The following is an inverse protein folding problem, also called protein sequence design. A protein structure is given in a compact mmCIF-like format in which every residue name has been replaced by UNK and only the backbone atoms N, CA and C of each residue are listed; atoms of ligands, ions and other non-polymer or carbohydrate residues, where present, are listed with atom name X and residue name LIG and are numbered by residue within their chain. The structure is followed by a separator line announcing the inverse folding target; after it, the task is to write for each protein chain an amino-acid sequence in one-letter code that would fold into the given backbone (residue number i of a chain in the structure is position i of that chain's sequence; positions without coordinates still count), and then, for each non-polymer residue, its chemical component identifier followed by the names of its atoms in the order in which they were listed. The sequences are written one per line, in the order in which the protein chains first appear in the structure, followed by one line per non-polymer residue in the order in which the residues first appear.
data_IF_143992997616
#
_entry.id   IF_143992997616
#
_cell.length_a   1.000
_cell.length_b   1.000
_cell.length_c   1.000
_cell.angle_alpha   90.00
_cell.angle_beta   90.00
_cell.angle_gamma   90.00
#
_symmetry.space_group_name_H-M   'P 1'
#
loop_
_entity.id
_entity.type
_entity.pdbx_description
1 polymer ?
#
# COMPACT_ATOMS: atom_id res chain seq x y z
N UNK A 1 -12.63 2.36 12.43
CA UNK A 1 -13.03 1.82 11.24
C UNK A 1 -14.26 1.43 11.44
N UNK A 2 -15.52 1.99 10.96
CA UNK A 2 -17.43 1.55 10.81
C UNK A 2 -17.84 0.66 11.29
N UNK A 3 -17.43 -0.13 11.58
CA UNK A 3 -17.81 -1.81 11.96
C UNK A 3 -17.22 -2.11 12.80
N UNK A 4 -16.57 -1.89 13.98
CA UNK A 4 -15.75 -2.29 14.98
C UNK A 4 -15.15 -4.33 14.82
N UNK A 5 -16.74 -4.99 14.48
CA UNK A 5 -16.33 -6.78 14.34
C UNK A 5 -15.76 -6.56 13.12
N UNK A 6 -15.63 -6.16 12.70
CA UNK A 6 -14.94 -6.33 10.86
C UNK A 6 -13.61 -5.96 11.03
N UNK A 7 -12.94 -5.04 12.17
CA UNK A 7 -11.60 -5.02 12.22
C UNK A 7 -10.60 -6.04 12.49
N UNK A 8 -9.79 -6.05 11.67
CA UNK A 8 -8.57 -7.26 12.12
C UNK A 8 -7.13 -6.70 12.31
N UNK A 9 -6.38 -7.50 12.86
CA UNK A 9 -4.83 -6.71 13.51
C UNK A 9 -4.17 -6.70 12.50
N UNK A 10 -2.86 -6.16 13.10
CA UNK A 10 -1.79 -5.69 12.12
C UNK A 10 -0.79 -7.15 11.63
N UNK A 11 -1.09 -7.66 11.67
CA UNK A 11 -0.82 -9.33 10.90
C UNK A 11 -1.21 -9.56 9.74
N UNK A 12 -2.33 -9.54 10.01
CA UNK A 12 -3.54 -9.61 9.08
C UNK A 12 -3.47 -8.88 7.98
N UNK A 13 -3.34 -7.52 8.26
CA UNK A 13 -3.56 -6.24 7.71
C UNK A 13 -2.11 -6.44 6.51
N UNK A 14 -1.12 -6.54 7.02
CA UNK A 14 0.21 -6.71 5.99
C UNK A 14 0.56 -8.04 4.99
N UNK A 15 -0.41 -8.95 5.74
CA UNK A 15 -0.73 -10.77 4.92
C UNK A 15 -1.74 -10.25 3.81
N UNK A 16 -2.85 -9.26 3.82
CA UNK A 16 -3.01 -8.21 3.08
C UNK A 16 -2.31 -7.62 1.87
N UNK A 17 -1.58 -6.73 2.33
CA UNK A 17 -0.89 -5.82 1.65
C UNK A 17 0.40 -6.80 0.90
N UNK A 18 0.22 -7.70 0.96
CA UNK A 18 1.40 -8.82 0.95
C UNK A 18 1.07 -9.60 -0.62
N UNK A 19 -0.37 -9.57 -0.48
CA UNK A 19 -0.77 -10.22 -1.27
C UNK A 19 -1.32 -9.32 -2.22
N UNK A 20 -1.90 -8.25 -2.39
CA UNK A 20 -2.70 -7.24 -3.45
C UNK A 20 -0.99 -7.33 -4.06
N UNK A 21 -2.07 -7.34 -5.78
CA UNK A 21 -1.33 -7.07 -6.94
C UNK A 21 -0.20 -5.61 -7.00
N UNK A 22 -1.04 -4.73 -6.77
CA UNK A 22 -0.34 -3.38 -6.18
C UNK A 22 -1.20 -2.62 -5.02
N UNK A 23 -0.53 -1.76 -4.09
CA UNK A 23 -0.71 -1.08 -3.48
C UNK A 23 -0.89 0.18 -3.52
N UNK A 24 -2.00 1.25 -3.23
CA UNK A 24 -2.13 2.44 -3.71
C UNK A 24 -1.81 3.34 -2.42
N UNK A 25 -0.78 4.37 -3.32
CA UNK A 25 -0.01 5.07 -1.99
C UNK A 25 -0.09 6.34 -1.92
N UNK A 26 -0.68 6.87 -0.41
CA UNK A 26 -1.83 8.37 -0.79
C UNK A 26 -0.62 9.16 -0.19
N UNK A 27 -0.65 10.37 -0.41
CA UNK A 27 0.41 11.55 0.11
C UNK A 27 -0.56 13.18 0.01
N UNK A 28 0.27 13.83 0.34
CA UNK A 28 -0.34 15.18 0.43
C UNK A 28 0.75 15.92 0.27
N UNK A 29 0.53 17.23 -0.59
CA UNK A 29 1.87 17.84 -0.93
C UNK A 29 1.55 19.10 0.31
N UNK A 30 2.55 19.89 0.20
CA UNK A 30 2.42 21.60 0.97
C UNK A 30 1.21 22.26 1.17
N UNK A 31 0.31 21.67 0.08
CA UNK A 31 -0.83 22.66 0.23
C UNK A 31 -1.92 21.78 0.54
N UNK A 32 -1.67 21.35 1.40
CA UNK A 32 -2.64 19.91 1.44
C UNK A 32 -3.61 19.24 0.28
N UNK A 33 -2.62 19.40 -1.15
CA UNK A 33 -3.59 18.24 -2.11
C UNK A 33 -3.04 16.97 -2.48
N UNK A 34 -4.06 15.74 -2.05
CA UNK A 34 -3.81 14.80 -2.04
C UNK A 34 -3.56 14.39 -3.48
N UNK A 35 -2.55 13.25 -3.61
CA UNK A 35 -1.87 12.68 -4.46
C UNK A 35 -1.97 10.94 -4.24
N UNK A 36 -2.27 10.47 -4.93
CA UNK A 36 -2.60 8.69 -4.99
C UNK A 36 -2.08 8.33 -5.72
N UNK A 37 -1.17 7.08 -6.21
CA UNK A 37 -0.39 6.27 -7.21
C UNK A 37 -0.59 5.22 -6.70
N UNK A 38 -0.91 3.85 -7.83
CA UNK A 38 -0.77 2.15 -7.50
C UNK A 38 0.65 2.41 -8.07
N UNK A 39 1.15 1.27 -6.73
CA UNK A 39 2.49 0.82 -6.77
C UNK A 39 3.06 -0.88 -6.22
N UNK A 40 3.56 -1.58 -7.08
CA UNK A 40 3.84 -3.10 -6.60
C UNK A 40 5.28 -2.28 -5.76
N UNK A 41 4.50 -2.86 -4.60
CA UNK A 41 5.79 -2.45 -3.67
C UNK A 41 6.04 -4.35 -3.09
N UNK A 42 7.49 -3.98 -2.27
CA UNK A 42 7.98 -5.36 -2.08
C UNK A 42 8.35 -5.41 -0.29
N UNK A 43 7.76 -6.07 0.61
CA UNK A 43 7.77 -6.01 1.70
C UNK A 43 8.94 -7.07 2.18
N UNK A 44 10.33 -6.06 3.20
CA UNK A 44 11.23 -7.16 3.47
C UNK A 44 10.48 -7.92 4.99
N UNK A 45 11.29 -8.56 5.49
CA UNK A 45 10.93 -9.57 6.88
C UNK A 45 10.27 -8.84 8.02
N UNK A 46 10.28 -7.75 7.88
CA UNK A 46 9.53 -6.67 8.70
C UNK A 46 8.51 -5.79 7.96
N UNK A 47 8.52 -4.54 8.56
CA UNK A 47 7.17 -3.62 8.05
C UNK A 47 7.90 -2.65 7.12
N UNK A 48 8.87 -3.11 6.46
CA UNK A 48 9.69 -1.86 5.44
C UNK A 48 8.99 -2.55 3.68
N UNK A 49 8.89 -1.76 3.44
CA UNK A 49 7.86 -1.71 1.86
C UNK A 49 8.96 -0.97 1.06
N UNK A 50 9.31 -1.40 0.15
CA UNK A 50 10.71 -0.83 -0.97
C UNK A 50 9.48 -0.67 -2.54
N UNK A 51 10.09 0.12 -2.93
CA UNK A 51 9.77 0.14 -4.63
C UNK A 51 10.82 1.05 -5.05
N UNK A 52 10.73 0.70 -6.23
CA UNK A 52 11.87 1.57 -7.36
C UNK A 52 11.09 2.52 -8.13
N UNK A 53 11.66 3.89 -8.69
CA UNK A 53 11.01 4.56 -9.38
C UNK A 53 11.90 5.43 -10.23
N UNK A 54 11.13 6.35 -10.91
CA UNK A 54 12.30 7.33 -12.10
C UNK A 54 12.91 8.06 -10.80
N UNK A 55 14.05 9.08 -11.17
CA UNK A 55 15.25 9.93 -10.59
C UNK A 55 14.53 11.04 -10.20
N UNK A 56 13.03 11.59 -11.14
CA UNK A 56 12.25 12.83 -11.07
C UNK A 56 10.75 12.33 -11.16
N UNK A 57 10.12 13.25 -10.88
CA UNK A 57 8.87 13.23 -10.81
C UNK A 57 7.89 13.86 -9.40
N UNK A 58 6.64 14.08 -9.69
CA UNK A 58 5.96 14.32 -8.32
C UNK A 58 6.14 14.21 -7.38
N UNK A 59 6.08 12.44 -7.18
CA UNK A 59 5.96 11.69 -5.99
C UNK A 59 6.90 11.77 -5.31
N UNK A 60 8.49 11.94 -5.75
CA UNK A 60 9.23 12.52 -5.12
C UNK A 60 9.57 13.86 -4.69
N UNK A 61 8.78 14.76 -5.47
CA UNK A 61 8.60 16.28 -4.71
C UNK A 61 8.12 16.56 -3.74
N UNK A 62 6.78 15.40 -3.50
CA UNK A 62 5.92 15.53 -2.68
C UNK A 62 6.60 14.65 -1.78
N UNK A 63 7.13 13.78 -1.37
CA UNK A 63 7.89 13.19 -0.25
C UNK A 63 9.20 13.46 0.12
N UNK A 64 9.62 14.53 -0.90
CA UNK A 64 10.98 15.18 -0.07
C UNK A 64 10.70 16.50 1.27
N UNK A 65 9.45 16.32 1.01
CA UNK A 65 8.79 17.49 1.99
C UNK A 65 8.06 17.01 2.49
N UNK A 66 6.83 16.13 2.55
CA UNK A 66 6.06 15.50 3.39
C UNK A 66 6.27 14.43 3.07
N UNK A 67 6.81 13.22 3.64
CA UNK A 67 6.84 11.86 3.77
C UNK A 67 6.50 11.15 4.18
N UNK A 68 5.26 11.64 5.36
CA UNK A 68 4.32 10.75 5.10
C UNK A 68 3.06 10.10 4.15
N UNK A 69 2.58 9.03 4.31
CA UNK A 69 2.58 8.15 3.16
C UNK A 69 0.96 7.35 4.45
N UNK A 70 0.10 6.91 3.30
CA UNK A 70 -1.06 6.36 3.66
C UNK A 70 -1.37 5.41 2.60
N UNK A 71 -0.73 3.92 2.88
CA UNK A 71 -1.20 2.50 1.85
C UNK A 71 -2.62 1.95 2.39
N UNK A 72 -3.06 1.43 1.40
CA UNK A 72 -3.99 1.06 1.01
C UNK A 72 -4.25 -0.38 -0.06
N UNK A 73 -5.00 -1.36 0.19
CA UNK A 73 -4.64 -2.74 -0.47
C UNK A 73 -6.36 -2.66 -0.48
N UNK A 74 -6.54 -4.32 -1.47
CA UNK A 74 -7.74 -4.64 -1.70
C UNK A 74 -7.31 -6.00 -2.41
N UNK A 75 -7.93 -7.08 -1.64
CA UNK A 75 -7.27 -8.39 -1.68
C UNK A 75 -9.33 -8.84 -2.17
N UNK A 76 -8.95 -10.47 -2.60
CA UNK A 76 -10.65 -11.23 -2.39
C UNK A 76 -11.60 -10.20 -3.43
N UNK A 77 -11.72 -9.61 -4.03
CA UNK A 77 -12.49 -8.75 -4.85
C UNK A 77 -13.57 -9.49 -5.50
N UNK A 78 -14.48 -9.71 -4.80
CA UNK A 78 -15.51 -10.97 -5.59
C UNK A 78 -16.89 -10.72 -5.19
N UNK A 79 -17.78 -10.84 -6.36
CA UNK A 79 -19.47 -10.47 -5.90
C UNK A 79 -20.03 -11.77 -5.61
N UNK A 80 -20.54 -11.68 -4.61
CA UNK A 80 -21.75 -12.94 -4.98
C UNK A 80 -23.10 -12.21 -4.29
N UNK A 81 -23.71 -13.73 -4.49
CA UNK A 81 -25.41 -13.25 -4.03
C UNK A 81 -25.94 -13.50 -3.13
N UNK A 82 -27.00 -12.47 -2.60
CA UNK A 82 -27.53 -12.55 -1.09
C UNK A 82 -28.21 -13.23 -1.47
N UNK A 83 -29.35 -13.71 0.11
CA UNK A 83 -30.08 -14.76 0.59
C UNK A 83 -31.87 -14.61 -0.29
N UNK A 84 -31.30 -13.12 -1.03
CA UNK A 84 -32.90 -12.51 -1.53
C UNK A 84 -32.84 -12.54 -3.25
N UNK A 85 -33.70 -12.57 -3.74
CA UNK A 85 -33.49 -12.59 -5.14
C UNK A 85 -33.23 -10.64 -5.79
N UNK A 86 -32.28 -10.59 -6.45
CA UNK A 86 -32.00 -9.30 -6.84
C UNK A 86 -30.98 -8.63 -5.87
N UNK A 87 -30.30 -9.31 -4.97
CA UNK A 87 -29.52 -8.62 -3.68
C UNK A 87 -27.89 -9.09 -4.02
N UNK A 88 -27.18 -8.61 -4.18
CA UNK A 88 -25.36 -9.36 -3.91
C UNK A 88 -24.78 -8.10 -3.22
N UNK A 89 -23.76 -8.80 -2.87
CA UNK A 89 -22.82 -8.28 -2.30
C UNK A 89 -21.28 -8.11 -2.69
N UNK A 90 -20.40 -7.83 -2.34
CA UNK A 90 -18.65 -7.69 -2.62
C UNK A 90 -18.18 -8.45 -1.86
N UNK A 91 -17.51 -9.40 -1.69
CA UNK A 91 -16.85 -9.85 -0.78
C UNK A 91 -15.10 -9.43 -0.93
N UNK A 92 -14.46 -8.87 -0.12
CA UNK A 92 -13.47 -8.33 0.24
C UNK A 92 -12.30 -8.21 1.27
N UNK A 93 -11.36 -8.22 1.53
CA UNK A 93 -10.38 -8.01 2.04
C UNK A 93 -9.60 -6.58 2.15
N UNK A 94 -9.74 -5.20 3.07
CA UNK A 94 -8.64 -4.46 2.72
C UNK A 94 -7.67 -4.12 4.04
N UNK A 95 -7.04 -3.27 3.62
CA UNK A 95 -5.91 -3.01 4.73
C UNK A 95 -5.56 -1.41 4.62
N UNK A 96 -4.94 -1.04 5.11
CA UNK A 96 -4.58 0.61 5.21
C UNK A 96 -3.89 0.76 6.20
N UNK A 97 -2.56 1.19 6.17
CA UNK A 97 -1.60 1.29 7.09
C UNK A 97 -0.82 2.52 6.44
N UNK A 98 -0.57 3.50 7.59
CA UNK A 98 0.31 4.65 7.95
C UNK A 98 2.26 4.37 7.97
N UNK A 99 2.64 4.75 7.10
CA UNK A 99 4.08 5.12 7.38
C UNK A 99 4.84 6.14 7.18
N UNK A 100 5.69 6.19 6.96
CA UNK A 100 7.28 7.32 6.42
C UNK A 100 7.80 6.52 5.13
N UNK A 101 7.68 7.61 4.05
CA UNK A 101 8.94 7.51 3.06
C UNK A 101 10.45 7.94 3.05
N UNK A 102 11.31 7.44 2.73
CA UNK A 102 12.16 7.81 3.04
C UNK A 102 12.90 7.31 1.83
N UNK A 103 14.07 8.00 0.59
CA UNK A 103 15.12 7.50 -0.03
C UNK A 103 15.93 6.57 0.18
N UNK A 104 15.98 5.50 -0.02
CA UNK A 104 16.89 4.35 0.32
C UNK A 104 18.51 4.81 -0.44
N UNK A 105 19.50 5.70 0.78
CA UNK A 105 21.12 5.95 0.51
C UNK A 105 21.89 5.05 0.67
N UNK A 106 21.38 4.23 1.27
CA UNK A 106 22.77 2.93 1.78
C UNK A 106 22.92 2.01 -0.10
N UNK A 107 24.23 2.02 -0.13
CA UNK A 107 24.46 0.78 -1.39
C UNK A 107 23.67 -0.44 -1.31
N UNK A 108 24.12 -1.29 -0.01
CA UNK A 108 23.61 -2.38 0.30
C UNK A 108 22.07 -2.79 0.23
N UNK A 109 21.56 -1.50 1.40
CA UNK A 109 20.02 -1.62 0.77
C UNK A 109 19.54 -1.33 -0.58
N UNK A 110 19.52 -0.79 -1.13
CA UNK A 110 19.69 -0.58 -2.70
C UNK A 110 19.44 -2.01 -3.35
N UNK A 111 20.46 -2.63 -2.96
CA UNK A 111 20.89 -3.78 -4.00
C UNK A 111 20.07 -5.26 -3.04
N UNK A 112 19.45 -5.20 -2.18
CA UNK A 112 18.63 -5.95 -1.15
C UNK A 112 17.40 -5.50 -1.50
N UNK A 113 16.99 -4.36 -1.65
CA UNK A 113 15.41 -3.82 -1.70
C UNK A 113 15.37 -4.29 -3.60
N UNK A 114 15.94 -3.79 -4.38
CA UNK A 114 16.05 -3.79 -5.80
C UNK A 114 16.05 -6.03 -6.35
N UNK A 115 16.21 -6.47 -5.21
CA UNK A 115 15.82 -7.65 -5.71
C UNK A 115 14.74 -8.32 -5.00
N UNK A 116 14.37 -7.88 -4.20
CA UNK A 116 13.24 -8.35 -3.11
C UNK A 116 12.17 -7.69 -4.64
N UNK A 117 12.38 -6.45 -4.47
CA UNK A 117 11.19 -5.81 -6.03
C UNK A 117 11.25 -7.12 -7.46
N UNK A 118 12.55 -7.46 -8.16
CA UNK A 118 12.26 -8.82 -8.98
C UNK A 118 11.90 -9.53 -8.31
N UNK A 119 11.94 -10.15 -7.45
CA UNK A 119 11.24 -11.85 -6.63
C UNK A 119 9.83 -11.49 -6.64
N UNK A 120 9.23 -10.22 -6.75
CA UNK A 120 7.83 -10.44 -6.20
C UNK A 120 6.79 -10.67 -7.64
#
# INVERSE_FOLDING_TARGET
MRKASREMGSEWALEVLDHAPYITVSMSDENGMPYSVPLSLARSDDRTFYYHCALEGKKLEILAKKPNVCLSAVTKCKPTVGPKDGSFTLEFKSAIAFGRAELVTEEREKIDALRLICER
#
